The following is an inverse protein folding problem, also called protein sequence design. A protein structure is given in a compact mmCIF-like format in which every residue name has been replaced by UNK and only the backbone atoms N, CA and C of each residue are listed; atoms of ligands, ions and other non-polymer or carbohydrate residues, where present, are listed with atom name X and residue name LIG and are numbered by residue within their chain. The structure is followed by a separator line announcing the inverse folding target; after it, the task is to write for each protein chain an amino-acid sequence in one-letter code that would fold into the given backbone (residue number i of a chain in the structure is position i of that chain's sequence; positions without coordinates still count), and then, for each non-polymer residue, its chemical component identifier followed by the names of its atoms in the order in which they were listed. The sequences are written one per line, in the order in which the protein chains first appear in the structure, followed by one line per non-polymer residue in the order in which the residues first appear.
data_IF_768679988770
#
_entry.id   IF_768679988770
#
_cell.length_a   1.000
_cell.length_b   1.000
_cell.length_c   1.000
_cell.angle_alpha   90.00
_cell.angle_beta   90.00
_cell.angle_gamma   90.00
#
_symmetry.space_group_name_H-M   'P 1'
#
loop_
_entity.id
_entity.type
_entity.pdbx_description
1 polymer ?
#
# COMPACT_ATOMS: atom_id res chain seq x y z
N UNK A 1 -5.24 -10.24 3.11
CA UNK A 1 -4.26 -11.16 3.20
C UNK A 1 -3.35 -11.14 4.39
N UNK A 2 -3.09 -12.54 4.69
CA UNK A 2 -2.44 -12.88 5.32
C UNK A 2 -0.63 -13.01 5.57
N UNK A 3 -0.33 -12.58 5.74
CA UNK A 3 1.18 -12.00 6.60
C UNK A 3 2.32 -12.56 7.45
N UNK A 4 3.21 -12.45 6.97
CA UNK A 4 4.22 -12.63 8.84
C UNK A 4 4.84 -10.91 8.82
N UNK A 5 4.99 -10.96 10.43
CA UNK A 5 5.46 -9.52 10.57
C UNK A 5 6.59 -9.40 10.61
N UNK A 6 6.58 -7.72 10.52
CA UNK A 6 7.74 -7.19 9.68
C UNK A 6 8.53 -7.40 8.22
N UNK A 7 7.17 -8.27 6.97
CA UNK A 7 7.59 -8.19 5.97
C UNK A 7 7.87 -6.80 5.18
N UNK A 8 8.42 -6.83 4.09
CA UNK A 8 8.52 -5.54 3.61
C UNK A 8 7.39 -5.72 2.50
N UNK A 9 6.40 -4.81 2.53
CA UNK A 9 5.43 -4.05 1.68
C UNK A 9 5.93 -3.44 0.32
N UNK A 10 5.57 -3.84 -0.71
CA UNK A 10 6.21 -2.88 -1.70
C UNK A 10 5.38 -2.44 -2.34
N UNK A 11 5.53 -0.91 -3.58
CA UNK A 11 4.54 -0.53 -4.45
C UNK A 11 4.26 -1.17 -5.53
N UNK A 12 3.11 -2.15 -5.49
CA UNK A 12 2.68 -2.34 -7.13
C UNK A 12 3.20 -1.43 -8.77
N UNK A 13 2.91 -0.02 -8.44
CA UNK A 13 3.44 0.47 -9.46
C UNK A 13 3.90 1.44 -9.18
N UNK A 14 4.92 2.32 -10.20
CA UNK A 14 5.43 4.18 -9.61
C UNK A 14 4.60 4.78 -9.32
N UNK A 15 4.65 5.92 -8.45
CA UNK A 15 3.55 6.24 -8.43
C UNK A 15 4.42 7.77 -6.99
N UNK A 16 3.31 8.05 -6.66
CA UNK A 16 3.72 9.42 -5.46
C UNK A 16 2.59 8.90 -4.79
N UNK A 17 3.20 9.30 -3.33
CA UNK A 17 2.83 8.79 -1.76
C UNK A 17 1.84 9.85 -1.77
N UNK A 18 0.19 9.64 -1.65
CA UNK A 18 -0.62 11.12 -1.05
C UNK A 18 -1.22 10.87 0.12
N UNK A 19 -0.74 9.58 0.59
CA UNK A 19 -1.79 9.51 2.29
C UNK A 19 -0.98 8.57 2.85
N UNK A 20 -0.60 8.98 4.19
CA UNK A 20 0.34 7.88 5.17
C UNK A 20 -0.78 8.59 7.01
N UNK A 21 -1.52 7.42 7.03
CA UNK A 21 -1.76 7.79 8.44
C UNK A 21 -1.66 7.02 9.38
N UNK A 22 -1.28 7.28 10.71
CA UNK A 22 -1.28 6.48 12.12
C UNK A 22 -2.75 5.73 12.60
N UNK A 23 -3.07 5.07 12.10
CA UNK A 23 -4.77 4.17 13.26
C UNK A 23 -5.11 3.91 14.22
N UNK A 24 -5.95 4.32 14.76
CA UNK A 24 -5.81 4.05 16.45
C UNK A 24 -5.53 2.75 16.79
N UNK A 25 -5.29 1.64 16.01
CA UNK A 25 -5.00 0.05 16.00
C UNK A 25 -3.22 0.03 15.99
N UNK A 26 -2.54 1.16 16.35
CA UNK A 26 -1.28 1.30 16.36
C UNK A 26 -0.40 0.65 14.85
N UNK A 27 -1.32 0.78 13.40
CA UNK A 27 -1.14 0.57 12.44
C UNK A 27 -1.33 1.59 11.24
N UNK A 28 -0.55 1.95 9.98
CA UNK A 28 -0.83 2.88 9.21
C UNK A 28 -1.65 1.92 8.13
N UNK A 29 -2.14 3.47 7.37
CA UNK A 29 -2.48 3.29 5.94
C UNK A 29 -1.50 4.13 4.86
N UNK A 30 -1.29 3.37 3.80
CA UNK A 30 -0.50 4.55 2.68
C UNK A 30 -1.15 4.40 1.39
N UNK A 31 -0.94 5.11 1.15
CA UNK A 31 -2.06 5.68 -0.27
C UNK A 31 -0.78 5.76 -1.17
N UNK A 32 -1.05 4.98 -2.09
CA UNK A 32 -0.22 5.90 -3.68
C UNK A 32 -0.82 5.73 -4.75
N UNK A 33 -0.64 7.12 -5.14
CA UNK A 33 -1.31 7.53 -6.33
C UNK A 33 -0.58 7.06 -7.45
N UNK A 34 -1.24 6.11 -8.72
CA UNK A 34 -0.68 6.08 -10.21
C UNK A 34 -0.93 6.85 -10.87
N UNK A 35 -0.66 6.79 -12.33
CA UNK A 35 -0.95 7.62 -13.56
C UNK A 35 -2.92 7.02 -13.43
N UNK A 36 -3.32 5.85 -13.62
CA UNK A 36 -4.54 5.75 -13.96
C UNK A 36 -4.97 4.97 -12.54
N UNK A 37 -4.52 4.80 -11.60
CA UNK A 37 -4.71 3.75 -10.29
C UNK A 37 -4.29 4.45 -9.03
N UNK A 38 -4.60 3.82 -7.69
CA UNK A 38 -4.63 4.65 -6.76
C UNK A 38 -4.44 3.10 -5.92
N UNK A 39 -3.26 2.87 -5.21
CA UNK A 39 -3.40 1.40 -4.33
C UNK A 39 -3.05 2.13 -3.09
N UNK A 40 -3.82 1.13 -2.07
CA UNK A 40 -4.27 1.48 -0.49
C UNK A 40 -3.69 0.81 -0.23
N UNK A 41 -2.89 0.52 1.15
CA UNK A 41 -2.06 -0.45 1.77
C UNK A 41 -2.52 -0.07 3.78
N UNK A 42 -3.36 -1.19 3.77
CA UNK A 42 -3.77 -0.70 5.47
C UNK A 42 -3.48 -2.19 6.44
N UNK A 43 -3.43 -1.81 7.46
CA UNK A 43 -3.14 -2.70 8.23
C UNK A 43 -1.21 -2.95 8.71
N UNK A 44 -0.44 -1.63 8.04
CA UNK A 44 0.73 -1.83 8.32
C UNK A 44 1.41 -1.15 9.68
N UNK A 45 2.49 -2.29 10.17
CA UNK A 45 3.17 -2.01 11.42
C UNK A 45 3.96 -0.62 11.31
N UNK A 46 4.45 -0.56 10.22
CA UNK A 46 5.03 0.69 10.42
C UNK A 46 5.09 0.75 8.13
N UNK A 47 4.74 2.40 8.09
CA UNK A 47 5.45 3.37 7.68
C UNK A 47 6.55 4.03 6.79
N UNK A 48 7.05 3.45 5.86
CA UNK A 48 8.65 4.28 5.75
C UNK A 48 8.94 5.54 5.02
N UNK A 49 7.65 5.56 4.27
CA UNK A 49 7.70 7.12 3.10
C UNK A 49 6.36 7.94 3.92
N UNK A 50 6.90 8.97 3.44
CA UNK A 50 6.20 9.80 3.95
C UNK A 50 4.84 11.12 2.85
N UNK A 51 4.15 11.82 3.02
CA UNK A 51 3.15 12.33 1.96
C UNK A 51 4.07 12.87 0.76
N UNK A 52 4.13 12.77 -0.85
CA UNK A 52 4.87 13.73 -1.53
C UNK A 52 5.94 12.77 -2.01
N UNK A 53 6.32 11.25 -1.05
CA UNK A 53 7.82 10.49 -1.68
C UNK A 53 7.15 10.19 -2.87
N UNK A 54 8.36 10.37 -3.83
CA UNK A 54 8.04 9.17 -4.81
C UNK A 54 8.31 7.91 -4.93
N UNK A 55 7.62 6.77 -5.38
CA UNK A 55 7.68 5.59 -5.43
C UNK A 55 8.04 4.66 -6.83
N UNK A 56 9.01 3.68 -6.71
CA UNK A 56 8.76 3.13 -7.84
C UNK A 56 8.23 1.49 -7.45
N UNK A 57 8.18 0.87 -8.80
CA UNK A 57 7.21 -0.27 -8.58
C UNK A 57 8.70 -1.17 -7.98
N UNK A 58 8.05 -1.80 -7.03
CA UNK A 58 8.90 -3.19 -5.93
C UNK A 58 9.63 -1.94 -4.61
N UNK A 59 9.77 -0.92 -4.78
CA UNK A 59 10.30 -0.02 -3.75
C UNK A 59 9.25 -0.48 -2.31
N UNK A 60 10.03 -0.88 -1.25
CA UNK A 60 9.57 -0.87 0.29
C UNK A 60 8.54 0.59 0.68
N UNK A 61 7.56 0.37 0.75
CA UNK A 61 6.76 1.46 1.88
C UNK A 61 6.05 1.25 3.03
N UNK A 62 6.47 0.00 3.27
CA UNK A 62 6.18 0.14 4.63
C UNK A 62 6.43 -2.01 4.97
N UNK A 63 6.52 -1.92 6.45
CA UNK A 63 6.54 -3.42 7.16
C UNK A 63 4.90 -3.62 7.58
N UNK A 64 5.14 -5.28 7.21
CA UNK A 64 3.76 -5.97 8.05
C UNK A 64 3.53 -5.87 9.06
N UNK A 65 2.06 -5.90 9.39
CA UNK A 65 2.27 -6.40 11.42
C UNK A 65 2.18 -7.89 11.59
N UNK A 66 1.54 -8.52 12.88
CA UNK A 66 1.24 -9.74 12.64
C UNK A 66 -0.05 -9.98 12.25
N UNK A 67 -1.03 -9.65 11.47
CA UNK A 67 -2.00 -9.25 11.06
C UNK A 67 -2.40 -9.11 10.08
N UNK A 68 -3.39 -9.58 9.28
CA UNK A 68 -3.80 -9.14 8.12
C UNK A 68 -3.51 -7.97 7.45
N UNK A 69 -2.76 -7.91 6.42
CA UNK A 69 -2.78 -6.78 5.98
C UNK A 69 -3.83 -6.43 4.80
N UNK A 70 -4.51 -5.30 4.83
CA UNK A 70 -5.56 -4.99 3.62
C UNK A 70 -5.15 -4.22 2.43
N UNK A 71 -4.88 -4.59 0.98
CA UNK A 71 -4.52 -4.06 0.10
C UNK A 71 -6.07 -3.91 -0.95
N UNK A 72 -6.10 -2.61 -1.46
CA UNK A 72 -7.30 -2.16 -2.51
C UNK A 72 -6.44 -1.17 -3.59
N UNK A 73 -6.51 -1.71 -4.80
CA UNK A 73 -6.61 -0.89 -6.37
C UNK A 73 -7.73 -0.10 -6.42
N UNK A 74 -7.65 0.75 -7.04
CA UNK A 74 -8.75 1.71 -7.58
C UNK A 74 -8.80 2.07 -8.57
N UNK A 75 -9.49 2.22 -9.79
CA UNK A 75 -9.25 3.13 -11.11
C UNK A 75 -10.51 3.81 -11.23
N UNK A 76 -10.78 5.20 -11.82
CA UNK A 76 -11.75 6.03 -11.91
C UNK A 76 -12.69 5.88 -10.80
N UNK A 77 -12.59 6.17 -9.09
CA UNK A 77 -13.26 5.47 -8.79
C UNK A 77 -13.94 4.23 -7.98
N UNK A 78 -13.27 3.60 -9.15
CA UNK A 78 -13.74 2.26 -8.83
C UNK A 78 -12.81 0.96 -8.34
N UNK A 79 -12.87 0.25 -6.87
CA UNK A 79 -12.20 -0.68 -6.74
C UNK A 79 -12.22 -1.78 -7.73
N UNK A 80 -11.14 -2.63 -8.03
CA UNK A 80 -10.58 -3.44 -8.57
C UNK A 80 -10.24 -4.70 -8.02
N UNK A 81 -10.46 -5.86 -8.79
CA UNK A 81 -9.71 -7.12 -8.61
C UNK A 81 -8.21 -7.03 -8.68
N UNK A 82 -7.36 -6.60 -7.99
CA UNK A 82 -5.54 -6.77 -8.29
C UNK A 82 -5.23 -7.72 -9.09
N UNK A 83 -5.90 -9.07 -8.86
CA UNK A 83 -5.29 -10.52 -9.57
C UNK A 83 -5.81 -10.43 -11.15
N UNK A 84 -6.49 -9.34 -11.25
CA UNK A 84 -6.86 -9.25 -12.72
C UNK A 84 -6.19 -8.45 -13.69
N UNK A 85 -5.64 -7.54 -12.71
CA UNK A 85 -4.23 -6.36 -13.52
C UNK A 85 -2.87 -6.78 -12.87
N UNK A 86 -2.29 -7.33 -12.15
CA UNK A 86 -1.14 -7.88 -11.90
C UNK A 86 -1.07 -9.45 -11.63
N UNK A 87 0.06 -9.98 -12.27
CA UNK A 87 0.10 -11.00 -11.82
C UNK A 87 1.23 -11.03 -10.93
N UNK A 88 1.00 -11.92 -10.20
CA UNK A 88 1.87 -12.33 -8.61
C UNK A 88 2.74 -13.89 -8.68
#
# INVERSE_FOLDING_TARGET
IKVLENENVASVLNGTVIYVNHEINNVYTVMVKHTNYLSIYRGLKKAIKTVGDLVQTGECIGLTSNQSMEFELWRNDQAIDPEKLIVF
#
